data_IF_723072754887
#
_entry.id   IF_723072754887
#
_cell.length_a   1.000
_cell.length_b   1.000
_cell.length_c   1.000
_cell.angle_alpha   90.00
_cell.angle_beta   90.00
_cell.angle_gamma   90.00
#
_symmetry.space_group_name_H-M   'P 1'
#
loop_
_entity.id
_entity.type
_entity.pdbx_description
1 polymer ?
#
# COMPACT_ATOMS: atom_id res chain seq x y z
N UNK A 1 -2.19 -12.11 23.59
CA UNK A 1 -1.74 -12.07 23.49
C UNK A 1 -2.32 -11.37 22.37
N UNK A 2 -2.57 -11.07 22.18
CA UNK A 2 -2.61 -10.70 21.80
C UNK A 2 -3.14 -9.88 21.46
N UNK A 3 -3.37 -9.92 20.97
CA UNK A 3 -4.94 -9.81 20.25
C UNK A 3 -5.13 -9.37 19.89
N UNK A 4 -5.29 -9.12 19.55
CA UNK A 4 -5.51 -8.58 19.07
C UNK A 4 -6.14 -7.95 18.67
N UNK A 5 -6.14 -8.05 18.21
CA UNK A 5 -6.65 -7.09 17.57
C UNK A 5 -8.04 -7.47 17.31
N UNK A 6 -8.88 -6.58 17.49
CA UNK A 6 -9.88 -6.87 16.61
C UNK A 6 -9.64 -5.91 15.53
N UNK A 7 -9.08 -4.81 15.25
CA UNK A 7 -8.32 -4.88 13.87
C UNK A 7 -7.39 -5.19 13.09
N UNK A 8 -7.46 -5.73 11.73
CA UNK A 8 -6.42 -6.47 11.34
C UNK A 8 -6.30 -5.80 10.35
N UNK A 9 -5.75 -5.04 10.13
CA UNK A 9 -5.18 -3.55 9.06
C UNK A 9 -4.67 -4.83 7.79
N UNK A 10 -4.62 -4.42 6.75
CA UNK A 10 -4.08 -5.43 5.79
C UNK A 10 -2.59 -4.85 5.92
N UNK A 11 -1.96 -3.88 6.48
CA UNK A 11 -0.93 -3.53 6.38
C UNK A 11 -0.75 -2.26 7.48
N UNK A 12 0.54 -2.19 7.85
CA UNK A 12 0.89 -1.68 9.00
C UNK A 12 1.75 -0.23 8.09
N UNK A 13 1.98 0.42 9.09
CA UNK A 13 3.01 1.48 8.89
C UNK A 13 4.17 1.46 9.27
N UNK A 14 5.29 1.57 8.59
CA UNK A 14 6.56 1.57 8.68
C UNK A 14 7.10 -0.07 7.99
N UNK A 15 5.90 -0.90 7.82
CA UNK A 15 6.20 -2.15 7.14
C UNK A 15 6.62 -2.32 5.36
N UNK A 16 6.91 -3.25 5.28
CA UNK A 16 7.43 -3.38 3.98
C UNK A 16 6.30 -4.37 3.36
N UNK A 17 5.70 -4.42 1.72
CA UNK A 17 5.34 -5.62 1.50
C UNK A 17 6.02 -5.35 -0.39
N UNK A 18 5.07 -6.39 -0.41
CA UNK A 18 5.72 -6.56 -2.33
C UNK A 18 3.87 -6.40 -2.83
N UNK A 19 3.76 -5.22 -3.96
CA UNK A 19 2.77 -4.96 -4.74
C UNK A 19 2.64 -4.85 -5.79
N UNK A 20 1.76 -5.33 -6.24
CA UNK A 20 1.45 -5.19 -7.77
C UNK A 20 0.93 -3.60 -8.60
N UNK A 21 0.94 -3.46 -9.08
CA UNK A 21 0.47 -1.80 -9.17
C UNK A 21 -0.53 -2.14 -10.49
N UNK A 22 -1.76 -1.64 -10.41
CA UNK A 22 -2.70 -2.58 -11.25
C UNK A 22 -3.32 -0.75 -11.68
N UNK A 23 -3.46 0.14 -11.58
CA UNK A 23 -3.60 1.70 -11.66
C UNK A 23 -3.07 2.91 -11.39
N UNK A 24 -3.45 3.47 -12.15
CA UNK A 24 -2.87 5.30 -11.87
C UNK A 24 -3.82 5.88 -11.43
N UNK A 25 -3.07 6.97 -10.45
CA UNK A 25 -4.51 8.13 -10.15
C UNK A 25 -3.92 9.29 -11.04
N UNK A 26 -4.88 9.93 -10.49
CA UNK A 26 -4.25 11.34 -11.48
C UNK A 26 -3.69 11.90 -11.73
N UNK A 27 -3.00 11.60 -10.89
CA UNK A 27 -1.57 12.29 -10.03
C UNK A 27 -0.57 11.56 -10.54
N UNK A 28 -0.44 10.57 -11.19
CA UNK A 28 0.54 9.91 -11.16
C UNK A 28 1.11 8.90 -10.33
N UNK A 29 0.26 8.33 -9.57
CA UNK A 29 0.78 7.38 -8.41
C UNK A 29 0.54 5.97 -8.61
N UNK A 30 1.20 5.50 -8.51
CA UNK A 30 0.69 4.19 -8.83
C UNK A 30 -0.37 3.37 -7.85
N UNK A 31 -1.14 2.48 -8.35
CA UNK A 31 -2.36 1.89 -7.55
C UNK A 31 -2.21 0.78 -7.14
N UNK A 32 -2.10 0.21 -5.98
CA UNK A 32 -2.42 -1.35 -5.90
C UNK A 32 -3.55 -1.10 -4.37
N UNK A 33 -3.95 -2.98 -4.34
CA UNK A 33 -4.49 -2.72 -3.39
C UNK A 33 -4.66 -4.36 -2.95
N UNK A 34 -4.79 -4.17 -1.32
CA UNK A 34 -4.55 -4.99 -0.58
C UNK A 34 -5.74 -5.42 0.50
N UNK A 35 -6.97 -6.58 0.00
CA UNK A 35 -7.96 -6.54 0.66
C UNK A 35 -8.68 -5.66 0.62
N UNK A 36 -9.02 -4.74 -0.27
CA UNK A 36 -9.77 -3.77 0.11
C UNK A 36 -9.09 -2.71 0.16
N UNK A 37 -8.62 -2.46 1.03
CA UNK A 37 -7.11 -1.57 1.13
C UNK A 37 -6.76 -0.58 -0.29
N UNK A 38 -6.77 0.87 -0.78
CA UNK A 38 -6.01 1.59 -1.56
C UNK A 38 -4.84 1.55 -1.17
N UNK A 39 -3.55 1.44 -2.03
CA UNK A 39 -2.40 1.92 -1.56
C UNK A 39 -1.81 2.63 -2.30
N UNK A 40 -1.51 3.90 -2.51
CA UNK A 40 -0.88 4.97 -3.64
C UNK A 40 0.85 4.78 -4.02
N UNK A 41 1.14 4.74 -4.33
CA UNK A 41 2.37 4.77 -4.27
C UNK A 41 3.43 5.18 -5.26
N UNK A 42 3.99 6.55 -5.55
CA UNK A 42 4.47 7.49 -6.17
C UNK A 42 5.77 6.79 -7.16
N UNK A 43 5.81 7.24 -8.24
CA UNK A 43 6.65 6.84 -9.32
C UNK A 43 6.55 5.50 -9.51
N UNK A 44 4.66 4.75 -9.72
CA UNK A 44 4.78 3.65 -9.88
C UNK A 44 4.17 3.77 -11.40
N UNK A 45 3.84 2.25 -12.08
CA UNK A 45 3.23 2.16 -13.04
C UNK A 45 2.05 1.24 -13.39
N UNK A 46 1.03 0.66 -13.86
CA UNK A 46 0.47 -0.61 -14.01
C UNK A 46 1.49 -1.46 -14.40
N UNK A 47 1.48 -2.89 -14.07
CA UNK A 47 2.52 -3.64 -14.15
C UNK A 47 3.76 -3.41 -13.49
N UNK A 48 3.95 -2.75 -12.58
CA UNK A 48 5.16 -3.22 -11.59
C UNK A 48 4.77 -3.75 -10.33
N UNK A 49 5.96 -4.92 -9.91
CA UNK A 49 5.62 -5.22 -9.02
C UNK A 49 7.10 -4.70 -8.66
N UNK A 50 6.99 -4.14 -6.96
CA UNK A 50 7.86 -3.28 -6.07
C UNK A 50 7.47 -3.51 -4.66
N UNK A 51 8.81 -3.49 -3.99
CA UNK A 51 8.61 -3.85 -2.57
C UNK A 51 8.30 -2.24 -2.29
N UNK A 52 6.86 -2.19 -1.55
CA UNK A 52 6.92 -0.63 -0.83
C UNK A 52 6.89 -0.67 0.73
N UNK A 53 7.34 0.63 1.08
CA UNK A 53 7.16 0.59 2.72
C UNK A 53 6.02 1.80 2.92
N UNK A 54 5.07 1.17 4.02
CA UNK A 54 3.94 1.85 3.85
C UNK A 54 4.71 3.04 4.98
N UNK A 55 3.98 4.27 4.79
CA UNK A 55 4.34 5.70 5.06
C UNK A 55 3.05 5.84 6.15
N UNK A 56 1.47 5.44 5.43
CA UNK A 56 0.61 5.82 6.44
C UNK A 56 -0.15 5.17 5.97
N UNK A 57 -1.41 4.63 7.11
CA UNK A 57 -2.37 3.47 7.00
C UNK A 57 -3.26 4.42 7.66
N UNK A 58 -4.71 5.23 6.37
CA UNK A 58 -6.04 5.56 7.05
C UNK A 58 -7.01 4.39 7.18
N UNK A 59 -8.16 5.02 7.01
CA UNK A 59 -9.82 4.00 7.38
C UNK A 59 -10.09 3.64 5.77
N UNK A 60 -9.42 4.49 4.59
CA UNK A 60 -10.02 3.69 3.65
C UNK A 60 -8.97 3.50 2.42
N UNK A 61 -7.39 4.24 2.82
CA UNK A 61 -6.35 4.10 1.91
C UNK A 61 -4.75 4.23 2.61
N UNK A 62 -4.08 3.90 1.94
CA UNK A 62 -2.68 4.26 2.59
C UNK A 62 -1.85 4.43 1.73
N UNK A 63 -0.49 4.97 1.89
CA UNK A 63 0.70 5.76 1.23
C UNK A 63 1.57 4.94 1.59
N UNK A 64 2.41 4.74 0.40
CA UNK A 64 3.58 4.53 0.56
C UNK A 64 4.72 4.53 -0.32
N UNK A 65 6.18 4.23 -0.22
CA UNK A 65 6.96 4.75 -1.19
C UNK A 65 7.47 2.97 -1.60
N UNK A 66 8.20 3.57 -3.00
CA UNK A 66 9.03 2.62 -3.36
C UNK A 66 10.26 2.28 -2.65
N UNK A 67 10.87 0.92 -1.88
CA UNK A 67 11.76 0.86 -1.55
C UNK A 67 12.60 -0.36 -2.03
N UNK A 68 13.98 -0.84 -2.75
CA UNK A 68 14.70 -1.30 -3.16
C UNK A 68 15.80 -2.18 -2.15
#
# INVERSE_FOLDING_TARGET
>A
MSSEGSYNKPVEEGKEYELDIKETSRRGDGVARIEGLVVFIPQTKPGDHVKVRINSVGPRFATGEVVQ
#
